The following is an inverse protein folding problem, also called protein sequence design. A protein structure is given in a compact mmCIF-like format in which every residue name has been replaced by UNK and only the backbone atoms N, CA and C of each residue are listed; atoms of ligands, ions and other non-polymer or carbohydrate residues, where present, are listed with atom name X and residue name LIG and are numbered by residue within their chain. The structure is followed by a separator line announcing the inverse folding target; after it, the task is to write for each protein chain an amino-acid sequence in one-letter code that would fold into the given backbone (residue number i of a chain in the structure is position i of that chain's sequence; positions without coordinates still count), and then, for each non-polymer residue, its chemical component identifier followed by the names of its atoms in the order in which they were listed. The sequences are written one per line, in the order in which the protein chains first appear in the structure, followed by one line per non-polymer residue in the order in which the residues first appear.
data_IF_037444714180
#
_entry.id   IF_037444714180
#
_cell.length_a   1.000
_cell.length_b   1.000
_cell.length_c   1.000
_cell.angle_alpha   90.00
_cell.angle_beta   90.00
_cell.angle_gamma   90.00
#
_symmetry.space_group_name_H-M   'P 1'
#
loop_
_entity.id
_entity.type
_entity.pdbx_description
1 polymer ?
#
# COMPACT_ATOMS: atom_id res chain seq x y z
N UNK A 1 -5.01 9.05 26.26
CA UNK A 1 -4.59 7.79 26.01
C UNK A 1 -3.20 8.36 24.89
N UNK A 2 -1.89 8.10 25.15
CA UNK A 2 -1.09 8.89 24.41
C UNK A 2 -0.48 7.96 23.31
N UNK A 3 -0.69 8.04 21.67
CA UNK A 3 0.14 6.76 20.79
C UNK A 3 1.12 6.25 21.66
N UNK A 4 1.52 5.28 21.80
CA UNK A 4 3.10 5.00 21.73
C UNK A 4 3.90 4.69 20.36
N UNK A 5 5.05 5.34 21.16
CA UNK A 5 5.43 6.00 19.73
C UNK A 5 5.69 5.01 18.47
N UNK A 6 5.78 4.71 17.80
CA UNK A 6 5.86 4.14 16.69
C UNK A 6 7.22 3.43 16.09
N UNK A 7 7.48 2.27 15.95
CA UNK A 7 8.99 1.56 16.18
C UNK A 7 9.61 2.81 15.33
N UNK A 8 10.59 3.37 15.31
CA UNK A 8 11.85 4.00 14.68
C UNK A 8 12.33 2.72 13.38
N UNK A 9 12.37 2.99 12.49
CA UNK A 9 12.38 1.80 11.51
C UNK A 9 13.70 1.04 11.57
N UNK A 10 13.65 -0.37 11.31
CA UNK A 10 15.00 -1.04 11.15
C UNK A 10 15.61 -0.38 10.34
N UNK A 11 17.08 -0.54 11.04
CA UNK A 11 18.15 0.06 9.93
C UNK A 11 17.73 -0.64 9.06
N UNK A 12 17.75 -0.40 8.05
CA UNK A 12 17.14 -0.48 6.09
C UNK A 12 15.90 -0.79 5.60
N UNK A 13 14.92 -0.38 6.39
CA UNK A 13 13.80 -0.39 5.88
C UNK A 13 13.55 0.89 5.19
N UNK A 14 12.82 1.01 3.76
CA UNK A 14 12.52 2.25 3.12
C UNK A 14 11.29 2.70 3.50
N UNK A 15 11.47 3.86 4.39
CA UNK A 15 9.81 4.57 4.75
C UNK A 15 9.81 5.68 3.94
N UNK A 16 8.76 5.65 3.34
CA UNK A 16 7.54 6.79 2.88
C UNK A 16 8.14 7.79 3.16
N UNK A 17 8.90 9.50 3.06
CA UNK A 17 8.86 10.38 3.75
C UNK A 17 7.68 10.84 3.51
N UNK A 18 6.61 11.71 4.79
CA UNK A 18 5.04 12.29 3.93
C UNK A 18 4.94 13.07 3.18
N UNK A 19 6.39 13.59 2.95
CA UNK A 19 6.72 14.86 2.39
C UNK A 19 6.18 13.93 0.49
N UNK A 20 6.16 13.13 0.30
CA UNK A 20 6.10 12.36 -1.10
C UNK A 20 4.82 12.34 -1.24
N UNK A 21 3.58 12.53 -0.25
CA UNK A 21 2.32 12.40 -0.53
C UNK A 21 2.08 14.04 -0.86
N UNK A 22 2.89 14.70 -0.17
CA UNK A 22 2.76 16.52 -1.17
C UNK A 22 3.26 16.81 -2.04
N UNK A 23 4.51 15.65 -2.66
CA UNK A 23 5.12 16.23 -3.85
C UNK A 23 4.27 15.74 -5.61
N UNK A 24 4.67 16.72 -6.27
CA UNK A 24 4.18 16.34 -7.45
C UNK A 24 4.00 15.20 -8.23
N UNK A 25 5.22 14.53 -7.52
CA UNK A 25 4.97 12.67 -8.13
C UNK A 25 3.95 11.85 -7.39
N UNK A 26 2.69 12.15 -6.49
CA UNK A 26 1.68 11.53 -6.09
C UNK A 26 0.76 12.37 -6.32
N UNK A 27 0.77 13.55 -5.67
CA UNK A 27 -0.56 14.68 -6.55
C UNK A 27 -1.02 14.29 -7.63
N UNK A 28 0.49 14.61 -8.79
CA UNK A 28 -0.22 14.69 -10.29
C UNK A 28 -0.89 13.47 -10.75
N UNK A 29 -0.35 12.58 -10.36
CA UNK A 29 -0.88 10.56 -11.31
C UNK A 29 -2.15 10.64 -10.37
N UNK A 30 -2.02 10.94 -8.98
CA UNK A 30 -3.16 10.94 -8.14
C UNK A 30 -4.55 11.44 -9.03
N UNK A 31 -4.22 13.15 -9.09
CA UNK A 31 -5.27 13.66 -10.13
C UNK A 31 -5.76 13.28 -11.24
N UNK A 32 -4.73 12.65 -12.17
CA UNK A 32 -5.23 12.11 -13.42
C UNK A 32 -5.86 10.98 -13.47
N UNK A 33 -5.45 9.83 -12.52
CA UNK A 33 -6.25 8.56 -11.60
C UNK A 33 -7.62 9.22 -10.95
N UNK A 34 -8.22 9.98 -10.96
CA UNK A 34 -9.43 10.48 -10.26
C UNK A 34 -9.92 10.97 -11.39
N UNK A 35 -9.10 11.77 -12.14
CA UNK A 35 -9.80 12.12 -13.98
C UNK A 35 -10.20 11.05 -14.78
N UNK A 36 -9.44 9.74 -14.67
CA UNK A 36 -9.72 9.02 -15.68
C UNK A 36 -11.21 8.54 -14.69
N UNK A 37 -11.19 8.30 -13.61
CA UNK A 37 -12.61 7.58 -12.98
C UNK A 37 -13.45 8.47 -12.96
N UNK A 38 -13.39 9.22 -13.38
CA UNK A 38 -14.17 10.81 -13.58
C UNK A 38 -15.10 10.00 -14.78
N UNK A 39 -14.01 10.16 -16.03
CA UNK A 39 -14.51 9.76 -17.00
C UNK A 39 -15.27 8.22 -17.34
N UNK A 40 -15.16 7.67 -17.05
CA UNK A 40 -15.04 6.03 -16.69
C UNK A 40 -16.53 6.02 -16.38
N UNK A 41 -16.41 6.75 -14.81
CA UNK A 41 -17.71 7.01 -14.25
C UNK A 41 -19.25 7.83 -15.57
N UNK A 42 -18.69 8.37 -16.35
CA UNK A 42 -19.32 9.27 -17.05
C UNK A 42 -19.66 8.60 -18.10
N UNK A 43 -19.22 7.29 -19.09
CA UNK A 43 -18.69 6.69 -20.02
C UNK A 43 -20.03 5.58 -19.39
N UNK A 44 -19.68 5.05 -18.08
CA UNK A 44 -20.73 4.02 -17.86
C UNK A 44 -22.08 4.64 -17.07
N UNK A 45 -21.96 5.50 -17.03
CA UNK A 45 -23.20 6.31 -16.01
C UNK A 45 -24.39 6.82 -17.53
N UNK A 46 -23.83 7.05 -18.24
CA UNK A 46 -24.48 7.54 -19.42
C UNK A 46 -25.11 5.68 -19.73
N UNK A 47 -24.40 4.91 -19.95
CA UNK A 47 -24.87 3.49 -20.37
C UNK A 47 -25.62 2.46 -19.74
N UNK A 48 -26.09 3.23 -18.47
CA UNK A 48 -26.71 2.30 -17.16
C UNK A 48 -28.15 2.23 -17.58
N UNK A 49 -28.19 1.02 -17.28
CA UNK A 49 -30.04 0.79 -16.97
C UNK A 49 -30.58 1.81 -15.75
N UNK A 50 -31.99 1.92 -15.79
CA UNK A 50 -32.95 2.81 -15.14
C UNK A 50 -32.93 2.53 -14.18
N UNK A 51 -32.63 1.30 -13.92
CA UNK A 51 -32.72 0.81 -12.12
C UNK A 51 -31.44 0.60 -11.20
N UNK A 52 -30.38 0.49 -11.95
CA UNK A 52 -28.86 0.54 -11.22
C UNK A 52 -28.79 2.08 -10.78
N UNK A 53 -28.73 2.17 -9.59
CA UNK A 53 -27.96 3.55 -8.89
C UNK A 53 -26.72 3.60 -9.11
N UNK A 54 -26.60 5.15 -9.48
CA UNK A 54 -25.76 5.17 -9.87
C UNK A 54 -24.19 5.24 -9.15
N UNK A 55 -24.44 5.30 -7.68
CA UNK A 55 -23.49 4.97 -6.76
C UNK A 55 -23.14 3.40 -6.66
N UNK A 56 -23.93 2.56 -7.39
CA UNK A 56 -23.84 1.00 -7.79
C UNK A 56 -22.41 0.78 -8.93
N UNK A 57 -23.04 2.18 -9.13
CA UNK A 57 -21.90 1.92 -11.16
C UNK A 57 -20.75 2.74 -10.41
N UNK A 58 -20.57 3.63 -9.71
CA UNK A 58 -19.11 4.11 -8.90
C UNK A 58 -18.47 3.42 -8.26
N UNK A 59 -19.23 2.26 -7.70
CA UNK A 59 -18.76 1.08 -6.33
C UNK A 59 -18.01 -0.12 -7.10
N UNK A 60 -18.56 -0.32 -8.46
CA UNK A 60 -18.07 -0.93 -9.41
C UNK A 60 -16.64 -0.80 -10.30
N UNK A 61 -16.76 0.63 -10.75
CA UNK A 61 -15.64 1.26 -11.12
C UNK A 61 -14.56 1.36 -10.50
N UNK A 62 -15.22 1.36 -9.02
CA UNK A 62 -13.90 1.59 -7.98
C UNK A 62 -13.16 0.29 -7.49
N UNK A 63 -14.12 -0.87 -7.55
CA UNK A 63 -13.69 -2.35 -7.41
C UNK A 63 -12.19 -2.45 -8.17
N UNK A 64 -13.24 -1.94 -9.95
CA UNK A 64 -12.34 -2.64 -11.29
C UNK A 64 -11.10 -1.99 -11.09
N UNK A 65 -10.79 -0.77 -10.69
CA UNK A 65 -9.78 0.12 -11.08
C UNK A 65 -8.63 -0.49 -9.39
N UNK A 66 -8.80 -0.99 -8.33
CA UNK A 66 -8.43 -1.49 -7.80
C UNK A 66 -8.02 -0.38 -6.46
N UNK A 67 -9.27 0.76 -6.49
CA UNK A 67 -9.17 1.63 -5.83
C UNK A 67 -9.28 1.45 -3.94
N UNK A 68 -9.91 -0.17 -3.90
CA UNK A 68 -10.46 -0.86 -2.93
C UNK A 68 -9.00 -1.10 -1.96
N UNK A 69 -8.24 -1.58 -2.65
CA UNK A 69 -6.69 -1.63 -2.40
C UNK A 69 -5.36 -0.41 -2.13
N UNK A 70 -6.12 0.88 -2.28
CA UNK A 70 -5.60 2.02 -1.81
C UNK A 70 -4.97 1.97 -0.68
N UNK A 71 -5.29 1.69 0.15
CA UNK A 71 -5.46 1.68 1.60
C UNK A 71 -4.67 0.82 2.37
N UNK A 72 -4.14 0.42 1.34
CA UNK A 72 -2.85 -1.09 1.76
C UNK A 72 -1.42 -0.81 1.26
N UNK A 73 -1.68 0.62 0.49
CA UNK A 73 0.12 0.96 -0.24
C UNK A 73 0.79 1.71 0.68
N UNK A 74 0.37 2.24 1.81
CA UNK A 74 1.36 2.74 3.26
C UNK A 74 1.02 2.22 4.61
N UNK A 75 1.81 1.57 4.97
CA UNK A 75 1.31 0.58 6.65
C UNK A 75 2.28 1.48 7.64
N UNK A 76 3.48 2.28 7.65
CA UNK A 76 3.81 3.75 8.46
C UNK A 76 3.08 4.58 8.92
N UNK A 77 2.93 4.68 9.99
CA UNK A 77 1.36 5.70 10.53
C UNK A 77 2.03 7.16 10.36
N UNK A 78 3.17 7.75 10.13
CA UNK A 78 3.52 9.11 9.73
C UNK A 78 2.67 9.31 8.53
N UNK A 79 3.94 8.48 7.79
CA UNK A 79 3.53 8.22 6.38
C UNK A 79 1.76 8.49 5.49
N UNK A 80 1.51 7.34 6.17
CA UNK A 80 -0.52 6.84 5.88
C UNK A 80 -1.24 7.86 6.67
N UNK A 81 -0.89 8.41 7.53
CA UNK A 81 -1.88 10.16 8.06
C UNK A 81 -1.58 10.78 6.97
N UNK A 82 -0.52 11.11 6.19
CA UNK A 82 -0.26 12.16 5.44
C UNK A 82 -1.06 11.84 4.27
N UNK A 83 -0.47 10.73 3.31
CA UNK A 83 -1.12 9.62 2.17
C UNK A 83 -2.84 10.05 2.59
N UNK A 84 -3.51 9.24 3.84
CA UNK A 84 -5.10 9.55 3.88
C UNK A 84 -5.69 10.78 3.61
N UNK A 85 -4.89 12.11 4.42
CA UNK A 85 -4.98 13.34 4.15
C UNK A 85 -5.17 13.95 2.91
N UNK A 86 -3.86 14.01 2.20
CA UNK A 86 -3.91 14.03 0.60
C UNK A 86 -4.65 13.39 -0.29
N UNK A 87 -5.14 11.87 -0.01
CA UNK A 87 -5.86 11.40 -0.97
C UNK A 87 -7.07 11.96 -1.04
N UNK A 88 -7.99 12.35 0.20
CA UNK A 88 -8.89 12.72 0.37
C UNK A 88 -8.75 14.37 0.25
N UNK A 89 -7.96 15.11 0.66
CA UNK A 89 -8.55 16.33 -0.17
C UNK A 89 -8.07 16.27 -1.67
N UNK A 90 -8.03 15.92 -2.11
CA UNK A 90 -7.79 15.79 -3.89
C UNK A 90 -9.15 15.16 -4.24
N UNK A 91 -9.71 14.35 -3.81
CA UNK A 91 -11.16 14.12 -3.90
C UNK A 91 -11.89 15.23 -3.25
N UNK A 92 -11.52 15.92 -2.34
CA UNK A 92 -12.42 17.24 -1.93
C UNK A 92 -12.10 18.53 -3.17
N UNK A 93 -11.00 18.45 -3.72
CA UNK A 93 -10.85 19.74 -4.39
C UNK A 93 -11.48 19.86 -5.71
N UNK A 94 -12.22 18.55 -6.29
CA UNK A 94 -13.20 18.35 -7.08
C UNK A 94 -14.49 19.58 -7.02
N UNK A 95 -15.06 19.35 -5.27
CA UNK A 95 -16.22 20.16 -5.75
C UNK A 95 -15.98 21.96 -6.15
N UNK A 96 -14.61 21.78 -5.65
CA UNK A 96 -14.78 23.37 -7.12
C UNK A 96 -14.31 23.43 -8.29
N UNK A 97 -14.69 22.10 -8.82
CA UNK A 97 -14.58 22.21 -10.24
C UNK A 97 -16.09 22.44 -10.78
N UNK A 98 -16.19 23.05 -12.26
CA UNK A 98 -17.21 23.49 -13.25
C UNK A 98 -18.11 22.39 -13.35
N UNK A 99 -17.39 21.42 -13.62
CA UNK A 99 -18.13 20.12 -14.06
C UNK A 99 -19.22 19.51 -12.77
N UNK A 100 -20.42 19.30 -13.22
CA UNK A 100 -21.00 18.65 -11.80
C UNK A 100 -21.11 17.34 -11.87
N UNK A 101 -20.43 16.20 -12.75
CA UNK A 101 -20.59 15.40 -12.71
C UNK A 101 -18.78 14.74 -11.54
N UNK A 102 -18.11 15.59 -11.91
CA UNK A 102 -16.55 15.73 -11.12
C UNK A 102 -16.88 16.01 -9.72
N UNK A 103 -17.72 16.91 -9.15
CA UNK A 103 -17.74 17.07 -7.83
C UNK A 103 -18.47 15.60 -7.27
N UNK A 104 -19.29 15.32 -7.98
CA UNK A 104 -19.85 14.16 -7.45
C UNK A 104 -19.23 12.54 -7.57
N UNK A 105 -18.14 12.79 -8.55
CA UNK A 105 -17.25 11.69 -8.47
C UNK A 105 -16.34 12.45 -7.20
N UNK A 106 -16.29 13.18 -6.67
CA UNK A 106 -15.20 13.45 -5.77
C UNK A 106 -15.99 13.22 -4.66
N UNK A 107 -16.96 13.61 -4.08
CA UNK A 107 -17.75 13.26 -3.19
C UNK A 107 -18.22 11.69 -2.73
N UNK A 108 -18.30 11.01 -3.90
CA UNK A 108 -18.47 9.78 -4.09
C UNK A 108 -17.08 8.84 -3.48
N UNK A 109 -15.59 9.37 -4.08
CA UNK A 109 -14.49 8.64 -4.21
C UNK A 109 -14.32 9.15 -2.05
N UNK A 110 -14.31 10.29 -1.79
CA UNK A 110 -14.19 11.21 -0.80
C UNK A 110 -14.92 10.26 0.50
N UNK A 111 -15.95 9.89 0.71
CA UNK A 111 -16.75 9.37 1.06
C UNK A 111 -16.32 7.41 0.88
N UNK A 112 -16.38 6.98 -0.08
CA UNK A 112 -16.18 5.39 -0.29
C UNK A 112 -14.30 5.82 0.19
N UNK A 113 -13.65 6.14 0.38
CA UNK A 113 -12.09 6.16 0.89
C UNK A 113 -12.14 6.04 2.40
N UNK A 114 -13.07 7.25 2.70
CA UNK A 114 -13.21 7.24 4.21
C UNK A 114 -13.76 6.21 5.15
N UNK A 115 -14.86 5.96 5.01
CA UNK A 115 -15.83 4.90 5.31
C UNK A 115 -15.09 3.12 5.00
N UNK A 116 -14.06 3.29 4.19
CA UNK A 116 -13.40 1.66 3.87
C UNK A 116 -12.10 2.06 4.39
N UNK A 117 -11.67 2.65 5.70
CA UNK A 117 -10.33 2.80 6.37
C UNK A 117 -10.55 1.58 7.05
N UNK A 118 -9.23 0.28 6.82
CA UNK A 118 -9.45 -0.57 7.69
C UNK A 118 -9.59 -0.40 9.24
N UNK A 119 -10.12 -0.99 9.95
CA UNK A 119 -10.32 -0.68 11.47
C UNK A 119 -9.98 -1.73 12.44
N UNK A 120 -9.99 -2.80 11.44
CA UNK A 120 -9.65 -4.00 12.85
C UNK A 120 -8.29 -5.07 11.95
N UNK A 121 -7.70 -4.56 11.55
CA UNK A 121 -6.32 -4.95 11.14
C UNK A 121 -5.60 -5.20 12.38
N UNK A 122 -4.90 -6.49 12.21
CA UNK A 122 -3.73 -6.67 13.15
C UNK A 122 -2.22 -7.11 12.49
N UNK A 123 -1.66 -5.91 12.04
CA UNK A 123 -1.35 -5.08 13.47
C UNK A 123 -2.37 -3.45 13.10
N UNK A 124 -2.66 -2.59 13.74
CA UNK A 124 -3.70 -1.63 13.72
C UNK A 124 -2.89 -0.70 12.95
N UNK A 125 -3.75 -0.26 12.01
CA UNK A 125 -3.35 0.25 10.77
C UNK A 125 -4.03 1.97 11.18
N UNK A 126 -2.83 3.20 11.12
CA UNK A 126 -3.87 4.21 11.46
C UNK A 126 -4.95 5.13 10.93
N UNK A 127 -5.35 5.18 11.21
CA UNK A 127 -6.91 5.40 10.38
C UNK A 127 -6.90 7.57 11.39
N UNK A 128 -7.69 8.04 9.76
CA UNK A 128 -8.17 9.50 9.71
C UNK A 128 -9.72 9.49 10.98
N UNK A 129 -9.65 10.10 11.86
CA UNK A 129 -11.13 10.73 12.03
C UNK A 129 -11.93 11.98 11.61
N UNK A 130 -11.18 12.98 10.79
CA UNK A 130 -11.76 13.93 10.85
C UNK A 130 -10.72 14.23 9.50
N UNK A 131 -11.64 15.00 8.07
CA UNK A 131 -11.27 15.89 6.92
C UNK A 131 -10.96 17.44 7.25
N UNK A 132 -9.85 17.82 6.98
CA UNK A 132 -9.65 19.15 6.75
C UNK A 132 -10.27 19.42 6.10
N UNK A 133 -11.50 20.38 5.78
CA UNK A 133 -12.05 21.43 4.78
C UNK A 133 -12.58 22.82 4.96
N UNK A 134 -12.38 23.64 4.03
CA UNK A 134 -12.54 24.78 4.14
C UNK A 134 -14.15 25.13 3.81
N UNK A 135 -14.34 26.12 4.79
CA UNK A 135 -16.04 26.60 4.92
C UNK A 135 -16.91 26.65 3.46
N UNK A 136 -16.09 27.34 2.66
CA UNK A 136 -16.55 27.18 1.42
C UNK A 136 -16.74 26.76 0.48
N UNK A 137 -15.44 25.34 0.38
CA UNK A 137 -16.12 23.97 -0.04
C UNK A 137 -16.63 23.09 0.73
N UNK A 138 -17.50 23.83 1.97
CA UNK A 138 -18.34 22.63 2.49
C UNK A 138 -19.66 23.67 2.42
N UNK A 139 -19.81 24.75 2.27
CA UNK A 139 -21.13 25.31 1.66
C UNK A 139 -20.92 24.66 0.53
N UNK A 140 -20.34 24.80 -0.72
CA UNK A 140 -20.52 23.65 -2.09
C UNK A 140 -20.97 22.41 -2.00
N UNK A 141 -20.23 21.29 -1.04
CA UNK A 141 -20.73 20.17 -0.46
C UNK A 141 -22.28 20.29 -0.49
N UNK A 142 -22.72 21.24 0.59
CA UNK A 142 -23.80 20.80 1.23
C UNK A 142 -25.49 21.30 -0.09
N UNK A 143 -24.69 22.04 -0.88
CA UNK A 143 -25.63 22.61 -2.08
C UNK A 143 -25.52 21.73 -3.24
N UNK A 144 -24.38 20.84 -3.41
CA UNK A 144 -24.12 19.80 -4.77
C UNK A 144 -25.40 19.08 -5.11
N UNK A 145 -26.03 18.16 -3.99
CA UNK A 145 -27.56 18.04 -4.52
C UNK A 145 -28.37 18.43 -5.40
N UNK A 146 -28.76 20.01 -4.35
CA UNK A 146 -29.84 20.71 -5.39
C UNK A 146 -29.29 21.20 -6.40
N UNK A 147 -28.15 21.04 -6.89
CA UNK A 147 -27.72 21.91 -8.00
C UNK A 147 -27.81 20.62 -9.08
N UNK A 148 -28.19 19.40 -9.02
CA UNK A 148 -28.28 18.52 -9.55
C UNK A 148 -29.69 18.64 -10.77
N UNK A 149 -29.88 18.98 -10.90
CA UNK A 149 -31.49 19.46 -11.59
C UNK A 149 -31.67 19.10 -13.34
N UNK A 150 -30.57 18.88 -13.91
CA UNK A 150 -30.89 18.33 -15.19
C UNK A 150 -31.00 17.53 -15.18
N UNK A 151 -32.05 16.37 -16.03
CA UNK A 151 -32.58 15.31 -16.52
C UNK A 151 -31.37 14.23 -16.57
N UNK A 152 -30.71 14.58 -16.99
CA UNK A 152 -29.12 13.34 -17.43
C UNK A 152 -28.62 13.43 -15.54
N UNK A 153 -28.96 14.33 -15.10
CA UNK A 153 -27.58 14.07 -13.74
C UNK A 153 -28.81 14.21 -12.46
N UNK A 154 -30.39 14.17 -12.85
CA UNK A 154 -31.18 13.80 -11.68
C UNK A 154 -30.80 12.45 -10.89
N UNK A 155 -30.79 11.82 -11.57
CA UNK A 155 -30.75 10.38 -10.96
C UNK A 155 -29.91 9.85 -9.70
N UNK A 156 -28.26 11.14 -9.39
CA UNK A 156 -27.32 11.06 -9.04
C UNK A 156 -27.83 12.16 -8.10
N UNK A 157 -28.93 12.91 -7.70
CA UNK A 157 -29.31 13.62 -6.92
C UNK A 157 -29.83 12.66 -5.36
N UNK A 158 -30.66 11.69 -4.96
CA UNK A 158 -30.88 10.98 -4.12
C UNK A 158 -28.93 10.26 -3.17
N UNK A 159 -28.77 9.69 -4.52
CA UNK A 159 -27.69 9.24 -3.55
C UNK A 159 -26.26 10.00 -2.86
N UNK A 160 -26.02 11.57 -3.90
CA UNK A 160 -25.33 12.16 -3.32
C UNK A 160 -25.90 13.09 -1.72
N UNK A 161 -27.25 13.29 -1.94
CA UNK A 161 -27.70 13.49 -0.76
C UNK A 161 -27.57 12.90 0.73
N UNK A 162 -27.73 11.39 0.17
CA UNK A 162 -27.68 10.62 1.19
C UNK A 162 -25.95 10.91 1.62
N UNK A 163 -24.59 10.58 1.00
CA UNK A 163 -23.86 10.27 1.04
C UNK A 163 -23.54 11.55 1.78
N UNK A 164 -23.77 12.57 1.48
CA UNK A 164 -23.05 14.31 1.81
C UNK A 164 -23.91 14.35 2.94
N UNK A 165 -25.39 13.98 3.69
CA UNK A 165 -25.86 13.82 4.50
C UNK A 165 -24.90 12.96 5.88
N UNK A 166 -24.59 11.63 5.62
CA UNK A 166 -23.98 10.70 6.34
C UNK A 166 -23.00 11.48 6.76
N UNK A 167 -21.75 12.14 5.82
CA UNK A 167 -20.39 12.88 5.89
C UNK A 167 -20.79 13.38 7.39
N UNK A 168 -21.72 14.26 6.79
CA UNK A 168 -22.16 15.59 7.74
C UNK A 168 -22.79 14.99 9.33
N UNK A 169 -23.29 14.01 9.07
CA UNK A 169 -24.05 13.60 10.45
C UNK A 169 -23.29 12.78 11.55
N UNK A 170 -22.12 12.00 10.51
CA UNK A 170 -21.17 11.77 11.53
C UNK A 170 -20.25 12.66 11.68
N UNK A 171 -20.49 13.88 11.81
CA UNK A 171 -19.20 15.15 12.14
C UNK A 171 -17.93 14.40 11.49
N UNK A 172 -17.28 13.79 10.43
CA UNK A 172 -16.27 13.50 9.79
C UNK A 172 -15.32 14.94 9.59
N UNK A 173 -16.01 16.24 9.40
CA UNK A 173 -15.32 17.09 8.20
C UNK A 173 -14.67 18.23 9.55
N UNK A 174 -13.09 18.33 9.76
CA UNK A 174 -12.74 19.75 10.47
C UNK A 174 -12.93 20.91 9.86
N UNK A 175 -13.84 21.93 10.43
CA UNK A 175 -14.28 22.97 9.42
C UNK A 175 -12.91 24.09 9.56
N UNK A 176 -12.12 24.31 8.02
CA UNK A 176 -11.22 25.31 8.09
C UNK A 176 -12.05 26.68 8.10
N UNK A 177 -10.97 27.75 7.79
CA UNK A 177 -11.35 29.05 7.27
C UNK A 177 -11.54 28.98 5.75
N UNK A 178 -11.68 30.07 5.03
CA UNK A 178 -12.13 30.07 3.75
C UNK A 178 -10.99 30.40 3.50
N UNK A 179 -11.12 29.31 1.95
CA UNK A 179 -9.87 28.87 0.99
C UNK A 179 -9.17 30.11 0.99
N UNK A 180 -9.69 30.69 0.84
CA UNK A 180 -8.83 32.25 0.34
C UNK A 180 -7.53 32.33 1.28
N UNK A 181 -8.10 32.20 2.61
CA UNK A 181 -7.05 32.61 3.66
C UNK A 181 -5.74 31.26 3.76
N UNK A 182 -6.16 30.52 2.93
CA UNK A 182 -4.95 29.14 2.80
C UNK A 182 -4.64 28.78 4.06
N UNK A 183 -5.78 28.43 5.03
CA UNK A 183 -5.63 27.78 5.61
C UNK A 183 -5.10 26.09 5.91
N UNK A 184 -5.29 25.40 4.68
CA UNK A 184 -4.85 24.10 4.78
C UNK A 184 -3.19 24.19 5.21
N UNK A 185 -2.81 22.39 5.13
CA UNK A 185 -1.26 22.52 5.39
C UNK A 185 -1.18 21.06 4.38
N UNK A 186 -0.15 21.43 3.57
CA UNK A 186 0.16 22.95 2.73
C UNK A 186 -0.76 23.80 1.98
N UNK A 187 -0.67 24.53 2.07
CA UNK A 187 -1.39 25.43 1.57
C UNK A 187 -1.79 25.66 0.02
N UNK A 188 -1.19 25.05 -0.64
CA UNK A 188 -1.58 24.24 -2.21
C UNK A 188 -0.73 22.92 -2.43
N UNK A 189 -1.36 22.34 -3.19
CA UNK A 189 -1.01 20.88 -3.78
C UNK A 189 -0.74 20.93 -5.45
N UNK A 190 0.50 20.46 -5.88
CA UNK A 190 1.84 19.83 -4.90
C UNK A 190 2.41 21.03 -4.05
N UNK A 191 2.89 20.66 -3.54
CA UNK A 191 4.37 20.89 -2.14
C UNK A 191 5.28 21.30 -2.76
N UNK A 192 5.98 20.46 -3.68
CA UNK A 192 7.13 20.11 -4.00
C UNK A 192 7.19 20.07 -5.63
N UNK A 193 7.77 20.56 -6.49
CA UNK A 193 7.34 20.24 -7.36
C UNK A 193 9.24 20.80 -8.29
N UNK A 194 9.34 18.90 -8.66
CA UNK A 194 10.14 18.59 -9.20
C UNK A 194 10.56 19.52 -10.99
N UNK A 195 11.52 20.73 -10.88
CA UNK A 195 12.30 21.09 -11.57
C UNK A 195 13.42 19.72 -12.01
N UNK A 196 12.93 19.77 -13.72
CA UNK A 196 14.24 18.73 -13.73
C UNK A 196 15.05 19.53 -14.66
N UNK A 197 16.33 19.61 -13.81
CA UNK A 197 17.56 20.43 -13.90
C UNK A 197 18.01 20.02 -15.22
N UNK A 198 17.59 20.93 -16.75
CA UNK A 198 17.69 20.61 -17.63
C UNK A 198 19.38 20.64 -18.32
N UNK A 199 20.26 20.86 -17.19
CA UNK A 199 21.69 21.02 -17.07
C UNK A 199 21.98 19.18 -16.54
N UNK A 200 21.03 18.65 -15.52
CA UNK A 200 21.50 17.31 -15.54
C UNK A 200 21.28 15.89 -16.30
N UNK A 201 21.12 16.53 -17.42
CA UNK A 201 21.28 15.61 -18.87
C UNK A 201 22.51 15.70 -19.34
N UNK A 202 23.49 17.12 -19.25
CA UNK A 202 25.09 17.36 -19.72
C UNK A 202 25.92 17.14 -18.86
N UNK A 203 25.92 16.84 -17.64
CA UNK A 203 26.98 16.65 -16.55
C UNK A 203 27.80 15.36 -16.73
N UNK A 204 29.41 16.61 -17.26
CA UNK A 204 30.06 15.83 -17.59
C UNK A 204 30.70 14.73 -16.48
N UNK A 205 31.63 13.32 -16.62
CA UNK A 205 32.35 12.80 -15.78
C UNK A 205 33.31 13.66 -14.79
N UNK A 206 32.89 13.82 -13.11
CA UNK A 206 33.76 14.03 -12.12
C UNK A 206 33.64 13.62 -10.77
N UNK A 207 34.96 12.98 -10.57
CA UNK A 207 35.47 12.68 -9.14
C UNK A 207 35.63 11.46 -9.01
N UNK A 208 36.26 10.38 -8.92
CA UNK A 208 36.70 9.01 -8.70
C UNK A 208 36.56 8.97 -7.32
N UNK A 209 35.65 8.24 -6.24
CA UNK A 209 35.63 7.84 -4.92
C UNK A 209 34.41 7.12 -4.63
N UNK A 210 33.01 8.31 -5.34
CA UNK A 210 31.68 7.62 -5.11
C UNK A 210 30.96 6.96 -6.17
N UNK A 211 30.35 5.61 -6.26
CA UNK A 211 30.06 5.43 -7.21
C UNK A 211 28.90 6.42 -7.92
N UNK A 212 28.76 6.95 -9.20
CA UNK A 212 28.04 7.70 -9.58
C UNK A 212 26.83 6.93 -9.91
N UNK A 213 25.66 8.02 -9.59
CA UNK A 213 24.30 7.27 -9.93
C UNK A 213 24.39 6.45 -11.24
N UNK A 214 24.85 6.73 -12.39
CA UNK A 214 25.23 6.09 -13.53
C UNK A 214 25.91 4.72 -13.20
N UNK A 215 26.69 4.89 -12.66
CA UNK A 215 27.74 3.34 -12.49
C UNK A 215 27.31 2.22 -11.02
N UNK A 216 25.93 2.79 -10.31
CA UNK A 216 25.35 2.02 -9.57
C UNK A 216 23.82 1.69 -10.38
N UNK A 217 23.18 2.58 -11.58
CA UNK A 217 22.46 2.38 -12.36
C UNK A 217 23.24 0.60 -13.20
N UNK A 218 23.98 1.21 -13.87
CA UNK A 218 24.74 -0.03 -14.47
C UNK A 218 25.02 -1.10 -14.04
N UNK A 219 25.51 -1.03 -12.78
CA UNK A 219 25.76 -2.28 -11.67
C UNK A 219 24.50 -3.10 -11.31
N UNK A 220 23.01 -2.45 -11.29
CA UNK A 220 21.86 -2.66 -10.96
C UNK A 220 21.30 -3.52 -12.70
N UNK A 221 21.90 -2.54 -13.78
CA UNK A 221 21.68 -3.65 -15.07
C UNK A 221 22.28 -4.84 -15.22
N UNK A 222 23.63 -4.35 -14.59
CA UNK A 222 24.52 -5.44 -15.03
C UNK A 222 24.07 -6.69 -13.86
N UNK A 223 23.73 -6.41 -12.87
CA UNK A 223 22.97 -7.67 -11.76
C UNK A 223 21.35 -8.20 -12.05
N UNK A 224 20.59 -7.52 -12.99
CA UNK A 224 19.49 -7.73 -13.37
C UNK A 224 19.35 -8.74 -14.84
N UNK A 225 20.91 -8.69 -15.51
CA UNK A 225 21.35 -9.16 -16.78
C UNK A 225 22.06 -10.90 -16.39
N UNK A 226 22.35 -10.39 -15.26
CA UNK A 226 22.62 -12.01 -14.30
C UNK A 226 21.92 -12.45 -13.71
N UNK A 227 20.96 -11.51 -13.39
CA UNK A 227 19.86 -12.76 -13.11
C UNK A 227 18.75 -13.52 -13.86
N UNK A 228 18.93 -12.63 -15.44
CA UNK A 228 18.15 -13.35 -16.30
C UNK A 228 19.29 -14.25 -16.70
N UNK A 229 20.42 -14.32 -16.91
CA UNK A 229 21.35 -15.50 -17.76
C UNK A 229 20.76 -16.66 -16.29
N UNK A 230 20.76 -16.14 -15.05
CA UNK A 230 20.33 -17.38 -14.30
C UNK A 230 19.35 -17.94 -14.29
N UNK A 231 18.51 -17.07 -14.68
CA UNK A 231 16.74 -17.56 -15.15
C UNK A 231 16.65 -18.25 -16.22
N UNK A 232 17.66 -17.97 -17.72
CA UNK A 232 17.82 -18.69 -18.38
C UNK A 232 18.72 -19.69 -18.64
N UNK A 233 18.99 -20.33 -17.51
CA UNK A 233 20.29 -21.38 -17.09
C UNK A 233 19.37 -22.86 -17.16
N UNK A 234 19.46 -23.90 -17.41
CA UNK A 234 18.25 -24.44 -17.46
C UNK A 234 18.18 -25.70 -16.22
N UNK A 235 19.11 -25.17 -15.24
CA UNK A 235 18.95 -25.65 -13.87
C UNK A 235 18.16 -25.16 -12.62
N UNK A 236 17.17 -26.28 -12.34
CA UNK A 236 15.76 -26.15 -12.17
C UNK A 236 14.94 -24.85 -12.15
N UNK A 237 13.72 -25.36 -13.41
CA UNK A 237 12.47 -24.78 -13.17
C UNK A 237 11.93 -24.68 -11.64
N UNK A 238 12.22 -23.83 -10.75
CA UNK A 238 11.58 -23.70 -9.89
C UNK A 238 10.02 -23.03 -9.91
N UNK A 239 9.04 -23.15 -10.96
CA UNK A 239 8.17 -22.99 -10.84
C UNK A 239 7.41 -23.30 -9.31
N UNK A 240 6.72 -22.08 -8.79
CA UNK A 240 6.50 -22.42 -7.26
C UNK A 240 4.93 -22.22 -8.11
N UNK A 241 4.27 -23.18 -8.52
CA UNK A 241 2.70 -23.07 -8.50
C UNK A 241 1.92 -22.72 -7.40
N UNK A 242 1.31 -22.16 -8.01
CA UNK A 242 0.06 -21.37 -6.36
C UNK A 242 -0.60 -23.12 -6.02
N UNK A 243 -1.16 -23.96 -6.13
CA UNK A 243 -1.31 -24.92 -5.73
C UNK A 243 -0.22 -25.99 -4.82
N UNK A 244 0.87 -25.27 -4.67
CA UNK A 244 1.99 -25.71 -4.01
C UNK A 244 2.13 -26.12 -2.81
N UNK A 245 1.58 -24.85 -1.87
CA UNK A 245 1.11 -24.61 -1.01
C UNK A 245 0.18 -25.11 -0.24
N UNK A 246 -0.68 -25.79 -0.49
CA UNK A 246 -1.80 -27.04 0.20
C UNK A 246 -0.83 -28.72 -0.04
N UNK A 247 -0.74 -28.63 -1.73
CA UNK A 247 0.38 -29.70 -1.56
C UNK A 247 1.35 -30.08 -0.89
N UNK A 248 2.23 -28.75 -0.63
CA UNK A 248 3.38 -29.02 0.55
C UNK A 248 3.27 -29.20 1.81
N UNK A 249 1.93 -28.58 2.13
CA UNK A 249 1.46 -29.02 3.61
C UNK A 249 0.79 -30.54 3.63
N UNK A 250 0.03 -30.90 2.80
CA UNK A 250 -0.49 -31.99 2.82
C UNK A 250 1.32 -33.04 2.75
N UNK A 251 1.49 -33.08 1.75
CA UNK A 251 2.85 -33.71 1.87
C UNK A 251 3.84 -34.15 2.65
N UNK A 252 3.84 -32.57 3.88
CA UNK A 252 4.56 -32.55 4.89
C UNK A 252 4.18 -33.34 5.97
N UNK A 253 2.79 -33.03 6.03
CA UNK A 253 2.17 -33.46 7.11
C UNK A 253 2.31 -35.54 7.39
N UNK A 254 2.01 -36.00 5.52
CA UNK A 254 2.42 -37.04 5.30
C UNK A 254 3.45 -37.85 5.36
N UNK A 255 4.56 -37.20 5.16
CA UNK A 255 6.11 -37.09 5.71
C UNK A 255 6.00 -37.73 7.50
N UNK A 256 5.89 -36.00 7.82
CA UNK A 256 5.47 -36.60 9.23
C UNK A 256 5.12 -37.28 10.18
N UNK A 257 4.03 -38.29 9.61
CA UNK A 257 3.15 -38.91 9.79
C UNK A 257 4.14 -40.19 9.43
N UNK A 258 5.07 -40.53 8.37
CA UNK A 258 5.76 -41.62 8.22
C UNK A 258 6.94 -41.45 9.61
N UNK A 259 7.50 -40.36 9.72
CA UNK A 259 8.45 -40.07 10.49
C UNK A 259 8.09 -40.16 12.11
N UNK A 260 6.83 -40.20 12.63
CA UNK A 260 6.37 -40.49 13.64
C UNK A 260 6.39 -42.09 14.04
N UNK A 261 6.10 -42.79 12.52
CA UNK A 261 5.35 -44.04 12.81
C UNK A 261 6.68 -44.94 12.75
N UNK A 262 7.58 -44.81 11.87
CA UNK A 262 9.30 -45.01 11.97
C UNK A 262 10.05 -45.39 13.01
N UNK A 263 9.63 -44.87 13.92
CA UNK A 263 10.66 -44.50 15.01
C UNK A 263 11.99 -44.08 15.11
N UNK A 264 12.53 -43.80 13.86
CA UNK A 264 13.74 -43.41 12.83
C UNK A 264 13.70 -41.91 13.25
N UNK A 265 13.62 -41.50 14.76
CA UNK A 265 14.01 -39.67 14.77
C UNK A 265 15.70 -39.54 15.04
N UNK A 266 16.44 -40.36 14.88
CA UNK A 266 18.00 -40.16 14.91
C UNK A 266 18.24 -39.56 13.54
N UNK A 267 17.37 -39.97 12.39
CA UNK A 267 17.96 -39.37 11.06
C UNK A 267 17.93 -37.87 11.40
N UNK A 268 16.98 -37.55 11.44
CA UNK A 268 15.85 -36.07 11.83
C UNK A 268 16.70 -35.63 12.36
N UNK A 269 17.02 -35.88 13.67
CA UNK A 269 18.23 -35.19 14.67
C UNK A 269 19.61 -35.00 13.90
N UNK A 270 20.28 -35.66 13.25
CA UNK A 270 21.25 -35.40 12.56
C UNK A 270 21.18 -35.20 11.35
N UNK A 271 19.90 -34.75 10.42
CA UNK A 271 19.78 -33.74 9.38
C UNK A 271 19.89 -32.47 9.91
N UNK A 272 18.95 -32.02 11.23
CA UNK A 272 18.70 -30.80 11.94
C UNK A 272 20.01 -30.34 12.25
N UNK A 273 21.06 -31.37 12.65
CA UNK A 273 22.34 -30.61 13.57
C UNK A 273 22.91 -30.40 11.99
N UNK A 274 23.24 -30.81 10.88
CA UNK A 274 23.86 -30.85 9.82
C UNK A 274 23.30 -29.23 9.03
N UNK A 275 22.35 -29.34 9.36
CA UNK A 275 21.32 -28.15 8.71
C UNK A 275 22.12 -26.52 9.66
N UNK A 276 21.87 -26.83 10.89
CA UNK A 276 22.16 -26.10 11.80
C UNK A 276 23.76 -25.43 11.71
N UNK A 277 24.66 -26.36 11.56
CA UNK A 277 25.90 -26.19 11.18
C UNK A 277 26.71 -25.70 9.91
N UNK A 278 25.63 -26.04 9.18
CA UNK A 278 25.98 -25.51 7.64
C UNK A 278 25.33 -23.95 7.74
N UNK A 279 24.28 -23.55 8.41
CA UNK A 279 23.57 -21.90 9.04
C UNK A 279 24.76 -21.12 9.48
N UNK A 280 25.49 -21.61 10.85
CA UNK A 280 26.31 -20.74 11.21
C UNK A 280 27.59 -20.76 10.46
N UNK A 281 28.31 -21.47 9.23
CA UNK A 281 29.31 -21.81 8.54
C UNK A 281 28.76 -20.49 7.88
N UNK A 282 27.38 -20.75 6.98
CA UNK A 282 26.61 -19.32 6.34
C UNK A 282 27.07 -18.34 7.36
N UNK A 283 26.47 -17.80 8.45
CA UNK A 283 26.21 -16.72 9.15
C UNK A 283 28.33 -15.91 9.05
N UNK A 284 29.32 -17.13 9.23
CA UNK A 284 30.10 -16.73 9.99
C UNK A 284 30.75 -16.20 8.37
N UNK A 285 30.56 -16.50 7.42
CA UNK A 285 30.92 -16.25 5.82
C UNK A 285 30.49 -14.45 5.94
N UNK A 286 29.03 -14.61 5.99
CA UNK A 286 28.33 -13.30 5.92
C UNK A 286 28.48 -11.93 6.41
N UNK A 287 29.36 -12.40 8.05
CA UNK A 287 29.89 -11.49 8.89
C UNK A 287 30.81 -10.42 8.27
N UNK A 288 31.22 -10.55 6.87
CA UNK A 288 32.05 -9.84 6.74
C UNK A 288 30.95 -8.64 5.92
N UNK A 289 30.19 -9.10 5.52
CA UNK A 289 29.23 -8.27 4.41
C UNK A 289 28.11 -7.36 5.34
N UNK A 290 28.63 -7.04 6.84
CA UNK A 290 28.03 -6.33 7.94
C UNK A 290 25.87 -6.69 7.78
N UNK A 291 25.26 -7.68 7.46
CA UNK A 291 24.32 -7.71 7.84
C UNK A 291 24.50 -8.84 9.09
N UNK A 292 22.75 -8.75 9.65
CA UNK A 292 22.57 -9.25 10.91
C UNK A 292 21.72 -10.35 11.08
N UNK A 293 21.98 -11.59 10.72
CA UNK A 293 21.34 -12.96 10.31
C UNK A 293 20.57 -13.51 11.06
N UNK A 294 19.31 -12.64 11.45
CA UNK A 294 18.16 -13.56 12.13
C UNK A 294 17.62 -14.41 12.41
N UNK A 295 17.92 -15.52 11.22
CA UNK A 295 17.30 -16.77 11.19
C UNK A 295 18.46 -17.45 11.58
N UNK A 296 19.48 -17.72 11.96
CA UNK A 296 19.89 -18.58 13.05
C UNK A 296 19.54 -19.31 14.37
N UNK A 297 19.23 -17.71 14.95
CA UNK A 297 18.72 -18.31 16.82
C UNK A 297 17.15 -18.84 16.60
N UNK A 298 16.71 -18.51 15.51
CA UNK A 298 15.70 -19.31 15.09
C UNK A 298 15.51 -21.21 14.88
N UNK A 299 16.61 -21.46 13.98
CA UNK A 299 16.84 -22.43 13.71
C UNK A 299 17.31 -23.04 15.13
N UNK A 300 18.63 -22.61 15.56
CA UNK A 300 18.93 -23.09 17.19
C UNK A 300 17.68 -23.07 18.35
N UNK A 301 16.72 -22.64 18.17
CA UNK A 301 15.68 -22.68 19.27
C UNK A 301 14.71 -23.88 19.15
N UNK A 302 14.61 -24.17 17.51
CA UNK A 302 13.76 -25.42 17.16
C UNK A 302 14.45 -26.23 17.20
N UNK A 303 15.70 -26.62 17.23
CA UNK A 303 16.42 -27.44 17.35
C UNK A 303 16.72 -28.17 19.06
N UNK A 304 17.00 -26.70 19.65
CA UNK A 304 17.16 -26.55 21.37
C UNK A 304 16.73 -27.42 22.15
N UNK A 305 15.32 -27.21 21.56
CA UNK A 305 13.88 -26.90 22.97
C UNK A 305 13.15 -28.57 22.56
N UNK A 306 13.83 -29.17 21.98
CA UNK A 306 13.70 -30.93 22.58
C UNK A 306 12.48 -31.13 21.17
N UNK A 307 11.75 -30.27 20.46
CA UNK A 307 10.68 -30.57 19.73
C UNK A 307 11.19 -31.50 18.55
N UNK A 308 11.47 -32.70 18.96
CA UNK A 308 11.56 -33.74 17.70
C UNK A 308 11.55 -33.59 16.03
N UNK A 309 10.54 -32.81 15.78
CA UNK A 309 10.49 -32.18 14.37
C UNK A 309 11.34 -31.17 14.18
N UNK A 310 12.20 -30.36 15.33
CA UNK A 310 13.32 -29.34 14.28
C UNK A 310 13.02 -28.26 13.63
N UNK A 311 13.47 -28.16 12.48
CA UNK A 311 13.62 -27.21 11.40
C UNK A 311 12.26 -27.34 10.43
N UNK A 312 11.72 -28.79 10.35
CA UNK A 312 10.06 -28.85 9.75
C UNK A 312 8.98 -28.18 10.81
N UNK A 313 9.54 -27.91 12.18
CA UNK A 313 8.51 -27.61 12.77
C UNK A 313 8.12 -25.58 12.49
N UNK A 314 9.27 -25.24 11.85
CA UNK A 314 9.38 -23.37 11.71
C UNK A 314 8.18 -22.75 11.13
N UNK A 315 7.05 -23.61 10.19
CA UNK A 315 6.38 -22.85 8.94
C UNK A 315 5.46 -22.89 9.40
N UNK A 316 4.56 -23.12 10.41
CA UNK A 316 3.11 -22.71 11.04
C UNK A 316 2.93 -21.59 11.92
N UNK A 317 4.42 -21.08 12.01
CA UNK A 317 4.29 -20.13 13.32
C UNK A 317 4.62 -18.26 13.03
N UNK A 318 5.32 -18.19 11.51
CA UNK A 318 5.75 -17.01 10.91
C UNK A 318 4.71 -15.69 10.95
N UNK A 319 3.78 -15.74 11.98
CA UNK A 319 2.68 -14.20 11.61
C UNK A 319 1.94 -14.00 12.44
N UNK A 320 1.62 -15.39 13.60
CA UNK A 320 0.43 -15.35 14.20
C UNK A 320 1.21 -15.41 15.75
N UNK A 321 1.17 -14.52 16.52
CA UNK A 321 1.25 -14.76 17.88
C UNK A 321 0.27 -14.98 18.36
N UNK A 322 0.22 -16.11 19.30
CA UNK A 322 -0.83 -16.38 20.76
C UNK A 322 -0.53 -14.63 21.42
#
# INVERSE_FOLDING_TARGET
MQPTPSPSAGRGDAVLQPAYFTSVLYVQPLRDDISTLTEDFRTQFAQRDATTSPFSVFRQLWVLKGWKWLHFKVFDDRARQTFLLVTLRLFLERIGNDDPLSRVVGVFGAYTFYYTQPCVAGPPLGRINHIPLPIDRFAQLTRLSDELISEELEPLREPVLFVTRTMIQDQIFYLLPSSESGAENPRALPREVLVADPAAMEIEPRKRGRPSKREKAKRAQAALAELDRLLDSPSAETTIPEDSLWSYSRDKSELMAVLEGSGDMEGVRQANAIILERMREAQAASVEVGGEYVGVGRVERAVGDGNVVGVFGLLEGAGREG
#
